data_IF_543007444446
#
_entry.id   IF_543007444446
#
_cell.length_a   1.000
_cell.length_b   1.000
_cell.length_c   1.000
_cell.angle_alpha   90.00
_cell.angle_beta   90.00
_cell.angle_gamma   90.00
#
_symmetry.space_group_name_H-M   'P 1'
#
loop_
_entity.id
_entity.type
_entity.pdbx_description
1 polymer ?
#
# COMPACT_ATOMS: atom_id res chain seq x y z
N UNK A 1 26.57 1.03 1.57
CA UNK A 1 25.88 0.53 0.71
C UNK A 1 24.30 1.41 0.61
N UNK A 2 23.86 2.45 0.01
CA UNK A 2 22.90 3.50 0.50
C UNK A 2 21.57 2.44 0.40
N UNK A 3 20.86 2.58 1.59
CA UNK A 3 19.31 1.90 1.83
C UNK A 3 18.55 2.98 1.35
N UNK A 4 17.69 2.45 0.09
CA UNK A 4 16.72 3.52 -0.36
C UNK A 4 15.28 3.50 0.86
N UNK A 5 15.11 4.49 0.83
CA UNK A 5 13.84 4.12 1.78
C UNK A 5 12.61 5.23 0.77
N UNK A 6 11.26 4.56 0.56
CA UNK A 6 10.34 5.03 0.17
C UNK A 6 9.44 5.64 1.18
N UNK A 7 9.10 7.11 1.09
CA UNK A 7 8.54 7.80 2.07
C UNK A 7 7.12 7.18 1.41
N UNK A 8 6.39 6.66 2.56
CA UNK A 8 4.42 6.12 2.21
C UNK A 8 3.74 7.37 2.58
N UNK A 9 4.27 8.08 3.50
CA UNK A 9 3.09 9.42 4.12
C UNK A 9 3.37 10.07 5.10
N UNK A 10 3.08 11.26 4.89
CA UNK A 10 2.77 11.69 6.42
C UNK A 10 2.21 11.98 7.17
N UNK A 11 1.89 12.33 8.48
CA UNK A 11 -0.06 12.60 8.97
C UNK A 11 0.51 13.18 10.13
N UNK A 12 -0.02 14.26 10.76
CA UNK A 12 -0.07 14.30 12.47
C UNK A 12 1.46 14.40 12.92
N UNK A 13 2.59 15.01 12.17
CA UNK A 13 3.74 14.88 12.64
C UNK A 13 4.81 13.62 12.18
N UNK A 14 4.28 12.73 12.04
CA UNK A 14 4.81 11.27 11.89
C UNK A 14 4.87 11.16 10.10
N UNK A 15 6.40 10.79 10.24
CA UNK A 15 6.64 9.84 8.68
C UNK A 15 6.67 8.78 8.90
N UNK A 16 6.01 8.17 7.90
CA UNK A 16 5.88 6.69 7.75
C UNK A 16 7.03 6.54 6.52
N UNK A 17 8.03 5.37 6.34
CA UNK A 17 8.95 5.32 5.74
C UNK A 17 9.37 4.03 5.49
N UNK A 18 9.25 3.40 3.96
CA UNK A 18 9.46 2.38 3.66
C UNK A 18 10.54 1.74 2.81
N UNK A 19 11.18 0.44 3.45
CA UNK A 19 12.12 -0.36 2.60
C UNK A 19 11.94 -1.48 2.68
N UNK A 20 11.99 -2.74 1.40
CA UNK A 20 11.71 -4.19 1.05
C UNK A 20 10.62 -4.36 2.38
N UNK A 21 10.64 -4.33 3.12
CA UNK A 21 10.15 -5.48 3.88
C UNK A 21 9.58 -4.91 4.96
N UNK A 22 10.30 -3.51 5.71
CA UNK A 22 9.89 -2.87 6.91
C UNK A 22 9.12 -1.57 6.75
N UNK A 23 8.38 -1.36 7.38
CA UNK A 23 7.43 0.35 7.39
C UNK A 23 8.21 0.96 8.79
N UNK A 24 8.66 2.25 9.04
CA UNK A 24 9.28 2.89 9.59
C UNK A 24 8.81 4.01 10.02
N UNK A 25 8.04 4.07 11.42
CA UNK A 25 6.80 5.19 11.74
C UNK A 25 7.57 6.05 12.67
N UNK A 26 7.86 7.21 12.18
CA UNK A 26 9.11 7.69 13.02
C UNK A 26 8.50 8.95 13.13
N UNK A 27 8.53 9.91 14.68
CA UNK A 27 8.43 10.95 14.95
C UNK A 27 9.65 11.44 15.48
N UNK A 28 10.15 12.34 14.17
CA UNK A 28 11.78 13.53 14.28
C UNK A 28 11.66 14.02 16.11
N UNK A 29 10.23 14.64 16.11
CA UNK A 29 10.16 15.78 17.09
C UNK A 29 10.86 15.02 18.33
N UNK A 30 10.31 14.02 18.77
CA UNK A 30 10.45 12.90 20.00
C UNK A 30 11.15 12.12 19.73
N UNK A 31 12.22 11.79 18.61
CA UNK A 31 13.43 11.11 18.45
C UNK A 31 12.72 9.29 18.63
N UNK A 32 11.85 9.62 18.37
CA UNK A 32 10.71 8.13 18.43
C UNK A 32 10.47 7.11 17.13
N UNK A 33 10.78 5.99 17.63
CA UNK A 33 10.56 5.15 15.91
C UNK A 33 9.87 3.84 16.27
N UNK A 34 9.34 3.35 15.37
CA UNK A 34 8.94 2.12 15.66
C UNK A 34 9.12 1.32 14.67
N UNK A 35 9.13 0.09 14.28
CA UNK A 35 9.59 -0.39 12.91
C UNK A 35 8.37 -1.51 13.03
N UNK A 36 7.81 -1.71 11.94
CA UNK A 36 7.13 -2.18 11.57
C UNK A 36 7.23 -3.09 10.34
N UNK A 37 6.97 -4.95 10.59
CA UNK A 37 7.13 -5.64 9.51
C UNK A 37 6.36 -5.89 8.47
N UNK A 38 6.30 -5.43 7.40
CA UNK A 38 5.31 -5.72 6.16
C UNK A 38 5.17 -6.97 5.84
N UNK A 39 4.04 -7.69 5.92
CA UNK A 39 3.57 -8.97 5.34
C UNK A 39 4.12 -9.07 3.77
N UNK A 40 5.30 -10.22 3.72
CA UNK A 40 5.33 -10.36 2.40
C UNK A 40 4.35 -10.91 1.06
N UNK A 41 4.21 -10.66 0.03
CA UNK A 41 3.43 -11.35 -0.80
C UNK A 41 3.56 -12.79 -1.01
N UNK A 42 2.81 -13.60 -1.03
CA UNK A 42 2.82 -15.17 -1.71
C UNK A 42 4.28 -15.45 -2.23
N UNK A 43 3.98 -14.84 -3.70
CA UNK A 43 4.58 -14.91 -4.49
C UNK A 43 5.07 -13.31 -5.25
N UNK A 44 6.23 -12.53 -4.73
CA UNK A 44 6.78 -11.33 -5.13
C UNK A 44 7.10 -11.36 -6.40
N UNK A 45 6.90 -12.17 -7.59
CA UNK A 45 6.86 -12.01 -8.91
C UNK A 45 6.03 -11.76 -8.93
N UNK A 46 4.18 -12.28 -8.70
CA UNK A 46 3.44 -11.76 -9.53
C UNK A 46 2.65 -10.35 -8.83
N UNK A 47 3.20 -10.43 -7.36
CA UNK A 47 2.25 -9.22 -6.44
C UNK A 47 2.82 -8.61 -6.43
N UNK A 48 2.37 -7.11 -6.39
CA UNK A 48 3.50 -6.31 -6.04
C UNK A 48 3.01 -5.56 -4.87
N UNK A 49 2.91 -4.28 -4.04
CA UNK A 49 2.03 -3.91 -3.19
C UNK A 49 2.04 -2.45 -3.45
N UNK A 50 1.32 -1.70 -2.96
CA UNK A 50 1.34 -0.28 -2.31
C UNK A 50 0.69 0.09 -1.18
N UNK A 51 1.75 0.89 -0.79
CA UNK A 51 1.64 1.49 1.06
C UNK A 51 0.81 2.66 0.73
N UNK A 52 -0.19 2.87 2.08
CA UNK A 52 -0.81 3.89 2.60
C UNK A 52 -0.35 4.24 3.62
N UNK A 53 -0.32 5.50 4.44
CA UNK A 53 -0.31 6.18 6.23
C UNK A 53 -0.81 6.51 6.60
N UNK A 54 -1.40 6.78 7.24
CA UNK A 54 -2.58 7.87 8.07
C UNK A 54 -2.68 7.97 9.65
N UNK A 55 -3.16 8.62 10.34
CA UNK A 55 -3.27 8.83 12.18
C UNK A 55 -4.73 9.03 11.48
N UNK A 56 -5.50 8.24 12.46
CA UNK A 56 -7.24 8.87 12.47
C UNK A 56 -7.24 9.52 13.49
N UNK A 57 -7.81 10.93 13.74
CA UNK A 57 -7.80 12.21 14.47
C UNK A 57 -8.49 11.58 15.70
N UNK A 58 -9.50 10.86 15.79
CA UNK A 58 -10.25 10.79 16.92
C UNK A 58 -9.49 9.22 17.74
N UNK A 59 -8.91 8.30 17.15
CA UNK A 59 -7.80 7.65 17.79
C UNK A 59 -6.54 7.67 17.97
N UNK A 60 -6.20 9.03 17.26
CA UNK A 60 -4.64 9.34 17.44
C UNK A 60 -4.08 7.81 17.11
N UNK A 61 -4.49 6.93 16.60
CA UNK A 61 -3.54 5.31 16.34
C UNK A 61 -3.26 5.41 14.45
N UNK A 62 -2.01 5.60 14.64
CA UNK A 62 -1.25 5.16 13.09
C UNK A 62 -1.53 3.80 12.78
N UNK A 63 -1.86 4.13 11.58
CA UNK A 63 -1.82 3.00 10.66
C UNK A 63 -1.26 2.86 9.11
N UNK A 64 -1.17 2.11 8.93
CA UNK A 64 -0.45 1.66 7.39
C UNK A 64 -1.78 0.90 6.56
N UNK A 65 -1.83 1.20 5.60
CA UNK A 65 -2.69 0.38 4.26
C UNK A 65 -1.61 -1.05 3.78
N UNK A 66 -1.75 -1.29 3.48
CA UNK A 66 -1.35 -2.34 2.94
C UNK A 66 -2.05 -3.17 1.38
N UNK A 67 -1.97 -2.81 0.20
CA UNK A 67 -3.06 -3.02 -0.86
C UNK A 67 -1.76 -3.72 -1.71
N UNK A 68 -2.08 -4.99 -2.22
CA UNK A 68 -1.72 -6.10 -2.90
C UNK A 68 -2.35 -6.05 -4.38
N UNK A 69 -1.43 -5.75 -5.65
CA UNK A 69 -2.06 -6.06 -6.35
C UNK A 69 -1.14 -6.96 -7.63
N UNK A 70 -1.66 -7.27 -8.52
CA UNK A 70 -0.80 -7.72 -10.11
C UNK A 70 -0.56 -6.67 -10.76
N UNK A 71 0.68 -7.12 -11.27
CA UNK A 71 1.14 -5.83 -12.54
C UNK A 71 1.39 -6.32 -13.74
N UNK A 72 1.56 -7.95 -14.06
CA UNK A 72 1.77 -7.93 -15.29
C UNK A 72 0.87 -8.77 -15.80
N UNK A 73 0.11 -8.39 -16.83
CA UNK A 73 -1.08 -8.89 -17.65
C UNK A 73 -1.63 -10.51 -17.78
N UNK A 74 -0.80 -11.29 -17.79
CA UNK A 74 0.14 -12.50 -17.94
C UNK A 74 -0.26 -13.13 -16.63
N UNK A 75 0.04 -12.68 -16.15
CA UNK A 75 -0.30 -13.63 -14.20
C UNK A 75 -1.59 -12.94 -14.02
N UNK A 76 -2.38 -12.39 -14.64
CA UNK A 76 -3.85 -12.58 -13.86
C UNK A 76 -4.77 -13.05 -14.44
N UNK A 77 -4.46 -13.89 -15.85
CA UNK A 77 -5.29 -14.84 -16.21
C UNK A 77 -5.18 -16.23 -15.63
N UNK A 78 -3.98 -16.13 -14.90
CA UNK A 78 -3.31 -17.66 -13.87
C UNK A 78 -3.92 -17.34 -12.31
N UNK A 79 -4.58 -16.43 -12.25
CA UNK A 79 -4.90 -15.98 -10.50
C UNK A 79 -6.50 -15.61 -10.71
N UNK A 80 -7.03 -16.94 -9.66
CA UNK A 80 -8.36 -16.80 -9.62
C UNK A 80 -8.93 -15.24 -8.49
N UNK A 81 -7.87 -15.33 -7.41
CA UNK A 81 -8.03 -13.67 -7.01
C UNK A 81 -6.91 -13.45 -5.97
N UNK A 82 -6.83 -12.18 -5.83
CA UNK A 82 -5.73 -11.60 -4.62
C UNK A 82 -5.77 -12.15 -3.31
N UNK A 83 -5.41 -12.73 -3.19
CA UNK A 83 -5.13 -13.05 -1.10
C UNK A 83 -4.53 -11.67 -0.34
N UNK A 84 -5.59 -11.60 0.55
CA UNK A 84 -5.20 -10.69 1.48
C UNK A 84 -4.75 -8.97 0.59
N UNK A 85 -5.83 -9.07 -0.31
CA UNK A 85 -5.85 -7.92 -1.17
C UNK A 85 -5.58 -6.74 -0.52
N UNK A 86 -6.18 -6.33 0.82
CA UNK A 86 -5.87 -4.88 1.21
C UNK A 86 -5.73 -5.87 2.79
N UNK A 87 -4.90 -4.84 3.55
CA UNK A 87 -4.17 -5.50 4.93
C UNK A 87 -4.44 -3.85 5.38
N UNK A 88 -4.78 -3.93 6.77
CA UNK A 88 -4.13 -2.47 7.77
C UNK A 88 -3.47 -3.25 8.98
N UNK A 89 -2.59 -2.67 8.90
CA UNK A 89 -1.85 -2.61 10.03
C UNK A 89 -2.14 -1.44 11.00
N UNK A 90 -2.65 -1.78 12.45
CA UNK A 90 -2.82 -0.79 13.59
C UNK A 90 -1.51 -0.66 14.49
N UNK A 91 -1.20 0.27 14.55
CA UNK A 91 -0.33 0.63 16.15
C UNK A 91 -0.64 0.03 17.35
N UNK A 92 -1.89 0.79 17.80
CA UNK A 92 -2.24 0.17 19.17
C UNK A 92 -2.38 -1.29 19.34
N UNK A 93 -2.87 -1.95 18.20
CA UNK A 93 -3.23 -3.29 18.21
C UNK A 93 -1.12 -4.01 18.02
N UNK A 94 -0.56 -3.73 17.25
CA UNK A 94 1.21 -4.16 16.92
C UNK A 94 0.51 -5.50 15.89
N UNK A 95 -0.59 -5.28 14.78
CA UNK A 95 -1.24 -6.26 14.02
C UNK A 95 -1.89 -5.72 12.73
N UNK A 96 -1.40 -6.44 12.15
CA UNK A 96 -2.17 -6.59 10.97
C UNK A 96 -3.21 -7.33 10.46
N UNK A 97 -3.93 -6.72 9.81
CA UNK A 97 -5.60 -7.31 9.33
C UNK A 97 -6.29 -6.71 8.18
N UNK A 98 -6.97 -8.59 7.55
CA UNK A 98 -7.63 -8.24 6.69
C UNK A 98 -9.21 -7.73 6.56
N UNK A 99 -9.65 -6.62 6.22
CA UNK A 99 -11.02 -6.26 6.06
C UNK A 99 -11.65 -6.85 5.41
N UNK A 100 -12.83 -8.11 6.02
CA UNK A 100 -13.84 -8.57 4.82
C UNK A 100 -14.60 -7.53 4.07
N UNK A 101 -14.11 -6.50 3.68
CA UNK A 101 -14.54 -6.03 2.50
C UNK A 101 -15.20 -6.42 1.24
N UNK A 102 -15.44 -5.68 0.48
CA UNK A 102 -15.67 -6.29 -1.14
C UNK A 102 -14.11 -6.07 -1.53
N UNK A 103 -13.27 -6.97 -1.93
CA UNK A 103 -12.06 -6.49 -2.70
C UNK A 103 -12.09 -6.36 -3.99
N UNK A 104 -10.70 -5.55 -4.22
CA UNK A 104 -10.82 -4.85 -5.46
C UNK A 104 -10.28 -5.73 -6.43
N UNK A 105 -11.15 -4.98 -7.84
CA UNK A 105 -11.26 -6.46 -9.12
C UNK A 105 -9.46 -7.03 -8.61
N UNK A 106 -9.48 -7.69 -9.59
CA UNK A 106 -7.49 -8.51 -9.98
C UNK A 106 -7.52 -7.80 -11.02
N UNK A 107 -8.09 -6.46 -11.95
CA UNK A 107 -7.36 -6.20 -12.88
C UNK A 107 -7.05 -4.49 -12.73
N UNK A 108 -7.39 -3.98 -11.35
CA UNK A 108 -6.72 -3.11 -10.53
C UNK A 108 -5.33 -2.69 -10.47
N UNK A 109 -4.47 -1.74 -11.01
CA UNK A 109 -3.27 -1.75 -10.97
C UNK A 109 -2.85 -0.38 -10.55
N UNK A 110 -1.63 -0.39 -9.78
CA UNK A 110 -0.92 0.94 -9.53
C UNK A 110 -0.22 1.42 -10.58
N UNK A 111 -0.04 2.82 -11.23
CA UNK A 111 0.83 2.61 -12.41
C UNK A 111 1.84 3.19 -11.86
N UNK A 112 3.01 4.06 -12.82
CA UNK A 112 4.51 4.43 -12.47
C UNK A 112 4.26 5.21 -11.32
N UNK A 113 3.04 6.08 -11.33
CA UNK A 113 3.16 6.94 -10.04
C UNK A 113 2.96 5.98 -8.79
N UNK A 114 3.93 5.24 -8.45
CA UNK A 114 3.62 4.96 -6.77
C UNK A 114 3.71 5.86 -5.80
N UNK A 115 2.03 6.10 -5.12
CA UNK A 115 1.93 6.85 -4.39
C UNK A 115 0.46 6.84 -3.42
N UNK A 116 0.34 6.34 -2.30
CA UNK A 116 -1.29 6.94 -1.99
C UNK A 116 -1.01 8.26 -1.16
N UNK A 117 -2.11 8.19 -1.04
CA UNK A 117 -2.27 10.06 0.00
C UNK A 117 -3.52 9.61 1.13
N UNK A 118 -3.38 9.49 2.35
CA UNK A 118 -4.18 9.70 3.72
C UNK A 118 -4.57 11.06 4.38
N UNK A 119 -5.83 11.42 4.11
CA UNK A 119 -6.19 12.34 4.53
C UNK A 119 -7.66 12.35 5.69
N UNK A 120 -7.53 12.73 7.20
CA UNK A 120 -8.30 12.07 8.04
C UNK A 120 -8.91 10.91 8.00
N UNK A 121 -8.02 9.92 7.94
CA UNK A 121 -8.42 8.53 8.24
C UNK A 121 -8.99 7.69 6.89
N UNK A 122 -8.96 8.74 5.55
CA UNK A 122 -9.39 8.19 4.57
C UNK A 122 -7.98 7.91 3.76
N UNK A 123 -7.76 6.75 3.20
CA UNK A 123 -6.61 6.79 1.80
C UNK A 123 -6.96 6.56 0.25
N UNK A 124 -6.31 7.72 -0.46
CA UNK A 124 -6.79 7.70 -1.53
C UNK A 124 -5.23 6.96 -2.77
N UNK A 125 -5.37 6.33 -3.65
CA UNK A 125 -4.60 5.98 -4.68
C UNK A 125 -5.61 6.05 -5.77
N UNK A 126 -4.35 6.35 -6.93
CA UNK A 126 -5.20 6.78 -8.38
C UNK A 126 -4.83 5.21 -9.25
N UNK A 127 -5.79 4.09 -9.11
CA UNK A 127 -5.52 3.02 -10.15
C UNK A 127 -5.83 3.39 -11.36
N UNK A 128 -5.96 2.31 -11.87
CA UNK A 128 -5.99 2.17 -13.35
C UNK A 128 -6.94 0.38 -13.54
N UNK A 129 -7.93 0.52 -13.98
CA UNK A 129 -8.95 -0.85 -14.01
C UNK A 129 -8.36 -1.01 -15.64
N UNK A 130 -7.67 -2.51 -15.69
CA UNK A 130 -6.97 -3.01 -17.58
C UNK A 130 -8.14 -3.56 -17.87
N UNK A 131 -9.77 -3.96 -17.50
CA UNK A 131 -10.25 -4.23 -17.78
C UNK A 131 -11.05 -3.30 -18.60
N UNK A 132 -10.96 -2.23 -18.27
CA UNK A 132 -11.45 -1.02 -19.29
C UNK A 132 -10.00 0.02 -20.41
N UNK A 133 -9.30 -1.00 -20.50
CA UNK A 133 -8.61 -0.36 -21.64
C UNK A 133 -8.00 -1.26 -22.60
N UNK A 134 -9.12 -0.89 -23.73
CA UNK A 134 -9.11 -1.67 -25.12
C UNK A 134 -7.63 -2.21 -25.32
N UNK A 135 -7.51 -3.57 -25.91
CA UNK A 135 -6.37 -3.45 -26.71
C UNK A 135 -5.51 -2.72 -27.67
N UNK A 136 -6.12 -1.60 -27.60
CA UNK A 136 -5.63 -0.68 -28.86
C UNK A 136 -5.08 0.40 -27.95
N UNK A 137 -4.90 1.18 -27.46
CA UNK A 137 -4.64 2.27 -25.90
C UNK A 137 -3.47 2.16 -25.23
N UNK A 138 -2.12 1.63 -25.58
CA UNK A 138 -1.58 2.03 -24.61
C UNK A 138 -1.54 3.64 -24.60
N UNK A 139 -2.37 4.15 -23.66
CA UNK A 139 -2.21 5.57 -22.86
C UNK A 139 -0.79 5.99 -22.43
N UNK A 140 0.25 5.57 -22.79
CA UNK A 140 1.42 6.85 -22.82
C UNK A 140 0.79 7.96 -22.10
N UNK A 141 0.64 8.38 -20.99
CA UNK A 141 0.03 9.75 -20.36
C UNK A 141 0.94 10.25 -19.24
N UNK A 142 1.71 11.66 -19.25
CA UNK A 142 2.20 11.86 -18.05
C UNK A 142 1.51 11.90 -17.18
#
# INVERSE_FOLDING_TARGET
MLKFYKTIGTSHSLSCLYNILRAVIWNPSIRKVVVVVVPNTVDNKIFNTELGFGVRRETTDPKIVKVTYIDRFTDIENVTSIPWQVEVFTLGTGAWKSPNSNLPRKSIIFGGQKGGACVDGVCYWLPTDRSTVDAGIQAYNI
#
